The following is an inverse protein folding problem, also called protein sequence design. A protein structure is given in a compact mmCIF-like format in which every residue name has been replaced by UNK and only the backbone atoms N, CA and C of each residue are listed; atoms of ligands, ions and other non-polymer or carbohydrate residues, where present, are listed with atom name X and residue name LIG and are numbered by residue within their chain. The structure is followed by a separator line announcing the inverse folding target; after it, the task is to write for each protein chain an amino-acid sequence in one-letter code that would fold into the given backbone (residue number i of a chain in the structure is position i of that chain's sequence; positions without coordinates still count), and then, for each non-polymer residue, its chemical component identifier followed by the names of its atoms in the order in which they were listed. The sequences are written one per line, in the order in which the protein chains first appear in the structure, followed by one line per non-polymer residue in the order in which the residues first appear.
data_IF_426326942258
#
_entry.id   IF_426326942258
#
_cell.length_a   1.000
_cell.length_b   1.000
_cell.length_c   1.000
_cell.angle_alpha   90.00
_cell.angle_beta   90.00
_cell.angle_gamma   90.00
#
_symmetry.space_group_name_H-M   'P 1'
#
loop_
_entity.id
_entity.type
_entity.pdbx_description
1 polymer ?
#
# COMPACT_ATOMS: atom_id res chain seq x y z
N UNK A 1 1.68 -31.05 -2.54
CA UNK A 1 2.07 -30.46 -2.45
C UNK A 1 2.56 -29.37 -3.68
N UNK A 2 2.00 -29.26 -5.05
CA UNK A 2 1.94 -28.64 -5.82
C UNK A 2 0.61 -27.69 -6.03
N UNK A 3 -0.31 -28.08 -5.38
CA UNK A 3 -1.40 -26.41 -4.92
C UNK A 3 -1.10 -25.58 -4.66
N UNK A 4 0.03 -25.41 -3.75
CA UNK A 4 0.49 -24.07 -3.03
C UNK A 4 0.71 -23.34 -3.92
N UNK A 5 1.44 -23.35 -5.06
CA UNK A 5 2.14 -22.96 -6.02
C UNK A 5 1.05 -22.43 -7.19
N UNK A 6 -0.11 -23.27 -7.44
CA UNK A 6 -0.37 -22.85 -8.16
C UNK A 6 -1.76 -21.43 -8.16
N UNK A 7 -1.97 -21.83 -6.75
CA UNK A 7 -2.74 -20.58 -6.52
C UNK A 7 -1.70 -18.99 -6.45
N UNK A 8 -0.51 -18.60 -5.94
CA UNK A 8 0.52 -17.86 -6.31
C UNK A 8 0.35 -17.39 -7.74
N UNK A 9 0.87 -18.22 -8.32
CA UNK A 9 0.67 -18.20 -10.06
C UNK A 9 -0.53 -17.54 -10.25
N UNK A 10 -1.68 -17.77 -10.25
CA UNK A 10 -2.97 -17.68 -10.04
C UNK A 10 -3.16 -15.79 -9.90
N UNK A 11 -2.98 -15.65 -8.90
CA UNK A 11 -2.99 -14.56 -8.03
C UNK A 11 -2.03 -13.55 -9.20
N UNK A 12 -0.74 -13.91 -8.93
CA UNK A 12 0.11 -13.11 -10.04
C UNK A 12 -0.48 -12.67 -11.25
N UNK A 13 -0.77 -14.00 -12.19
CA UNK A 13 -1.39 -13.78 -13.53
C UNK A 13 -2.40 -12.63 -13.39
N UNK A 14 -3.41 -12.83 -12.22
CA UNK A 14 -4.55 -11.78 -12.15
C UNK A 14 -4.23 -10.45 -11.78
N UNK A 15 -3.01 -10.40 -10.97
CA UNK A 15 -2.39 -8.91 -10.45
C UNK A 15 -1.78 -7.87 -11.88
N UNK A 16 -1.04 -8.88 -12.40
CA UNK A 16 -0.77 -8.75 -13.83
C UNK A 16 -1.47 -7.80 -15.09
N UNK A 17 -2.48 -8.89 -15.18
CA UNK A 17 -3.67 -8.43 -16.27
C UNK A 17 -4.21 -7.12 -15.14
N UNK A 18 -4.98 -6.73 -13.62
CA UNK A 18 -5.13 -5.79 -13.63
C UNK A 18 -4.74 -4.63 -13.88
N UNK A 19 -3.04 -4.66 -13.42
CA UNK A 19 -2.27 -3.60 -13.55
C UNK A 19 -2.07 -3.46 -14.61
N UNK A 20 -2.11 -4.20 -16.01
CA UNK A 20 -2.55 -4.02 -17.29
C UNK A 20 -3.04 -3.39 -17.76
N UNK A 21 -4.26 -3.66 -17.35
CA UNK A 21 -5.52 -2.92 -17.60
C UNK A 21 -6.06 -1.51 -17.48
N UNK A 22 -5.36 -1.39 -15.71
CA UNK A 22 -5.61 -0.02 -15.00
C UNK A 22 -4.39 0.74 -16.15
N UNK A 23 -3.63 0.22 -16.06
CA UNK A 23 -2.08 1.73 -17.34
C UNK A 23 -2.91 1.65 -18.27
N UNK A 24 -3.74 0.57 -19.47
CA UNK A 24 -4.21 0.96 -20.26
C UNK A 24 -5.62 1.67 -20.04
N UNK A 25 -6.26 1.67 -19.38
CA UNK A 25 -7.25 2.83 -18.60
C UNK A 25 -6.78 4.00 -18.74
N UNK A 26 -5.75 4.00 -18.21
CA UNK A 26 -5.51 6.26 -18.10
C UNK A 26 -4.68 6.46 -19.31
N UNK A 27 -5.19 5.76 -20.55
CA UNK A 27 -4.81 6.55 -21.48
C UNK A 27 -6.13 6.86 -22.04
N UNK A 28 -7.52 6.90 -21.25
CA UNK A 28 -8.91 7.71 -21.73
C UNK A 28 -8.92 8.34 -20.57
N UNK A 29 -7.69 8.91 -19.66
CA UNK A 29 -8.08 10.24 -18.74
C UNK A 29 -8.05 11.62 -19.56
N UNK A 30 -8.61 12.73 -19.32
CA UNK A 30 -8.47 13.89 -19.96
C UNK A 30 -6.81 14.36 -19.44
N UNK A 31 -6.36 14.81 -20.92
CA UNK A 31 -4.63 15.70 -20.58
C UNK A 31 -4.16 16.79 -19.58
N UNK A 32 -3.10 16.73 -19.21
CA UNK A 32 -2.94 17.81 -18.44
C UNK A 32 -3.17 19.21 -18.85
N UNK A 33 -4.12 19.98 -18.04
CA UNK A 33 -4.32 21.16 -18.31
C UNK A 33 -3.16 22.04 -18.32
N UNK A 34 -2.22 21.51 -17.38
CA UNK A 34 -0.65 22.49 -16.86
C UNK A 34 0.22 21.97 -17.21
N UNK A 35 1.54 22.40 -17.58
CA UNK A 35 3.04 21.46 -17.94
C UNK A 35 3.53 21.09 -16.63
N UNK A 36 3.08 21.73 -15.49
CA UNK A 36 3.52 20.84 -14.17
C UNK A 36 3.04 20.52 -13.51
N UNK A 37 1.27 20.37 -14.16
CA UNK A 37 0.91 18.89 -13.40
C UNK A 37 1.17 17.38 -13.79
N UNK A 38 1.42 17.08 -12.84
CA UNK A 38 1.31 15.68 -13.01
C UNK A 38 0.38 14.41 -13.46
N UNK A 39 -1.13 15.44 -13.35
CA UNK A 39 -1.97 14.94 -14.14
C UNK A 39 -2.49 13.35 -13.15
N UNK A 40 -3.62 13.66 -13.65
CA UNK A 40 -4.82 12.72 -13.26
C UNK A 40 -4.28 10.99 -13.61
N UNK A 41 -3.78 11.01 -14.62
CA UNK A 41 -2.90 9.97 -15.05
C UNK A 41 -1.66 9.12 -13.97
N UNK A 42 -1.26 9.61 -13.89
CA UNK A 42 0.37 9.79 -13.29
C UNK A 42 0.02 8.57 -11.54
N UNK A 43 -0.81 8.95 -10.77
CA UNK A 43 -1.27 8.39 -9.72
C UNK A 43 -1.22 6.60 -9.84
N UNK A 44 -2.47 6.36 -10.94
CA UNK A 44 -2.72 4.85 -11.18
C UNK A 44 -1.71 4.56 -12.17
N UNK A 45 -0.43 4.93 -13.43
CA UNK A 45 0.23 4.58 -13.59
C UNK A 45 1.28 4.33 -12.86
N UNK A 46 1.58 5.14 -11.99
CA UNK A 46 2.82 4.45 -10.55
C UNK A 46 2.31 3.11 -10.25
N UNK A 47 1.12 3.32 -10.13
CA UNK A 47 0.49 2.22 -8.92
C UNK A 47 0.41 0.90 -10.01
N UNK A 48 -0.04 0.99 -11.47
CA UNK A 48 -0.34 -0.10 -12.30
C UNK A 48 1.63 -0.62 -12.61
N UNK A 49 2.44 -0.03 -12.78
CA UNK A 49 3.79 -0.32 -13.21
C UNK A 49 4.33 -1.09 -11.12
N UNK A 50 3.84 -0.36 -11.05
CA UNK A 50 4.56 -1.28 -8.95
C UNK A 50 3.65 -2.47 -8.78
N UNK A 51 2.67 -2.27 -9.16
CA UNK A 51 1.70 -3.66 -9.11
C UNK A 51 2.18 -5.28 -10.15
N UNK A 52 2.37 -4.44 -11.08
CA UNK A 52 3.27 -5.34 -12.21
C UNK A 52 4.69 -5.79 -11.70
N UNK A 53 5.40 -5.23 -11.34
CA UNK A 53 6.69 -5.58 -10.82
C UNK A 53 6.60 -6.24 -9.43
N UNK A 54 5.18 -6.24 -8.63
CA UNK A 54 5.22 -7.21 -7.89
C UNK A 54 4.70 -8.42 -8.34
N UNK A 55 3.70 -8.12 -9.29
CA UNK A 55 2.85 -9.39 -9.41
C UNK A 55 4.34 -10.40 -10.33
N UNK A 56 5.33 -9.80 -11.28
CA UNK A 56 6.35 -10.38 -11.84
C UNK A 56 7.07 -10.99 -10.49
N UNK A 57 7.58 -10.86 -9.23
CA UNK A 57 8.66 -11.01 -8.36
C UNK A 57 7.22 -12.25 -8.15
N UNK A 58 6.15 -11.85 -7.79
CA UNK A 58 5.12 -13.17 -7.14
C UNK A 58 5.20 -14.35 -8.07
N UNK A 59 5.22 -14.07 -9.78
CA UNK A 59 5.20 -15.01 -10.45
C UNK A 59 6.62 -15.86 -10.40
N UNK A 60 7.73 -15.35 -10.22
CA UNK A 60 9.08 -15.86 -10.11
C UNK A 60 9.82 -16.30 -8.62
N UNK A 61 8.83 -15.61 -7.53
CA UNK A 61 9.85 -16.46 -6.72
C UNK A 61 7.92 -17.09 -5.48
N UNK A 62 7.51 -17.88 -6.69
CA UNK A 62 6.13 -18.06 -5.72
C UNK A 62 6.73 -19.03 -4.61
N UNK A 63 6.13 -18.68 -3.19
CA UNK A 63 6.08 -19.37 -2.02
C UNK A 63 5.48 -19.93 -1.48
N UNK A 64 5.91 -21.50 -0.58
CA UNK A 64 4.64 -22.20 0.14
C UNK A 64 4.12 -20.92 0.69
N UNK A 65 2.68 -20.82 0.01
CA UNK A 65 1.41 -20.42 1.30
C UNK A 65 1.26 -21.54 2.54
N UNK A 66 2.09 -21.12 3.18
CA UNK A 66 1.25 -21.49 4.61
C UNK A 66 0.02 -20.99 4.17
N UNK A 67 -1.04 -21.41 3.98
CA UNK A 67 -2.67 -21.00 3.27
C UNK A 67 -2.86 -20.19 4.70
N UNK A 68 -2.79 -18.87 5.02
CA UNK A 68 -3.08 -17.89 5.80
C UNK A 68 -3.89 -18.73 6.84
N UNK A 69 -3.44 -19.29 7.98
CA UNK A 69 -3.85 -20.16 9.12
C UNK A 69 -5.46 -20.12 8.77
N UNK A 70 -5.54 -21.02 9.09
CA UNK A 70 -6.84 -21.89 8.32
C UNK A 70 -7.95 -21.56 9.28
N UNK A 71 -7.59 -20.88 10.49
CA UNK A 71 -8.17 -20.14 11.50
C UNK A 71 -7.61 -18.21 11.37
N UNK A 72 -8.00 -17.74 10.02
CA UNK A 72 -7.67 -16.46 10.35
C UNK A 72 -8.76 -15.59 11.04
N UNK A 73 -8.34 -16.09 11.91
CA UNK A 73 -10.34 -15.58 12.79
C UNK A 73 -11.17 -14.69 12.70
N UNK A 74 -12.11 -14.09 12.54
CA UNK A 74 -12.82 -13.35 12.72
C UNK A 74 -11.98 -12.04 13.47
N UNK A 75 -11.06 -11.90 14.29
CA UNK A 75 -10.73 -11.60 15.32
C UNK A 75 -9.45 -10.53 14.17
N UNK A 76 -8.52 -10.91 13.66
CA UNK A 76 -7.58 -9.81 12.67
C UNK A 76 -8.29 -9.20 11.50
N UNK A 77 -9.62 -9.45 11.25
CA UNK A 77 -10.48 -8.85 9.97
C UNK A 77 -11.00 -7.40 10.61
N UNK A 78 -11.50 -7.56 11.95
CA UNK A 78 -12.47 -6.71 12.46
C UNK A 78 -10.97 -5.69 13.38
N UNK A 79 -9.99 -6.38 13.56
CA UNK A 79 -9.04 -5.29 14.20
C UNK A 79 -8.55 -4.98 13.10
N UNK A 80 -8.05 -5.03 11.35
CA UNK A 80 -7.84 -4.30 10.79
C UNK A 80 -9.01 -3.06 10.99
N UNK A 81 -10.14 -3.44 10.08
CA UNK A 81 -11.51 -2.40 10.20
C UNK A 81 -11.03 -1.33 11.22
N UNK A 82 -11.62 -2.01 12.32
CA UNK A 82 -11.08 -0.85 13.57
C UNK A 82 -9.72 0.27 13.50
N UNK A 83 -8.72 -0.87 12.95
CA UNK A 83 -7.46 0.43 12.41
C UNK A 83 -8.00 0.90 11.89
N UNK A 84 -8.18 0.57 10.70
CA UNK A 84 -8.34 1.80 9.41
C UNK A 84 -9.28 2.77 9.84
N UNK A 85 -10.60 2.57 10.66
CA UNK A 85 -11.20 3.44 11.12
C UNK A 85 -10.49 4.65 12.14
N UNK A 86 -9.75 4.20 13.05
CA UNK A 86 -8.55 4.85 14.36
C UNK A 86 -8.27 5.98 13.26
N UNK A 87 -7.43 4.94 12.31
CA UNK A 87 -6.60 5.87 11.08
C UNK A 87 -7.20 7.18 10.65
N UNK A 88 -8.31 6.57 10.14
CA UNK A 88 -9.49 7.77 9.55
C UNK A 88 -9.34 9.34 10.51
N UNK A 89 -9.75 8.57 11.66
CA UNK A 89 -9.99 9.45 13.38
C UNK A 89 -8.29 10.71 13.35
N UNK A 90 -7.37 9.32 13.28
CA UNK A 90 -6.22 10.34 13.72
C UNK A 90 -5.64 11.16 12.83
N UNK A 91 -5.86 10.85 11.45
CA UNK A 91 -5.49 11.98 10.06
C UNK A 91 -5.27 13.53 10.47
N UNK A 92 -6.58 13.74 10.86
CA UNK A 92 -6.44 15.45 11.27
C UNK A 92 -5.95 15.83 12.44
N UNK A 93 -5.70 14.78 13.08
CA UNK A 93 -5.29 15.01 14.93
C UNK A 93 -3.69 14.74 14.76
N UNK A 94 -2.97 13.55 13.60
CA UNK A 94 -1.75 13.46 14.05
C UNK A 94 -1.10 13.72 12.85
N UNK A 95 -1.78 13.90 11.72
CA UNK A 95 -1.02 13.66 10.44
C UNK A 95 -1.24 12.42 9.46
N UNK A 96 -0.42 12.59 8.32
CA UNK A 96 -0.46 11.56 7.69
C UNK A 96 0.80 10.79 8.03
N UNK A 97 1.86 11.02 8.17
CA UNK A 97 3.19 10.27 8.62
C UNK A 97 2.94 9.19 10.17
N UNK A 98 2.60 10.20 11.13
CA UNK A 98 2.37 9.52 12.33
C UNK A 98 1.34 8.50 12.06
N UNK A 99 -0.21 8.45 11.70
CA UNK A 99 -1.29 7.95 11.76
C UNK A 99 -0.70 6.68 10.75
N UNK A 100 0.11 7.15 9.61
CA UNK A 100 0.43 5.57 8.60
C UNK A 100 0.76 4.64 9.71
N UNK A 101 2.14 5.36 10.37
CA UNK A 101 3.35 4.86 11.45
C UNK A 101 2.58 3.87 11.63
N UNK A 102 1.73 4.26 13.23
CA UNK A 102 0.78 3.44 13.90
C UNK A 102 -0.08 3.12 13.65
N UNK A 103 -0.87 3.06 12.47
CA UNK A 103 -1.77 2.03 11.36
C UNK A 103 -0.56 1.09 10.97
N UNK A 104 0.37 1.04 10.51
CA UNK A 104 1.69 -0.28 9.99
C UNK A 104 1.85 -0.77 10.91
N UNK A 105 2.15 -0.17 11.93
CA UNK A 105 2.69 -0.71 13.43
C UNK A 105 1.36 -1.68 14.10
N UNK A 106 0.01 -1.38 14.02
CA UNK A 106 -0.81 -2.11 14.52
C UNK A 106 -0.80 -3.35 13.93
N UNK A 107 -1.62 -3.26 12.37
CA UNK A 107 -1.54 -4.04 11.18
C UNK A 107 -0.55 -4.61 11.12
N UNK A 108 0.48 -4.59 11.43
CA UNK A 108 1.97 -5.68 11.60
C UNK A 108 1.87 -6.71 12.69
N UNK A 109 1.05 -6.08 13.99
CA UNK A 109 1.20 -6.65 15.03
C UNK A 109 -0.31 -7.86 15.15
N UNK A 110 -1.43 -7.20 14.77
CA UNK A 110 -2.44 -7.98 14.06
C UNK A 110 -2.35 -9.01 12.77
N UNK A 111 -1.43 -9.11 12.34
CA UNK A 111 -0.98 -10.18 11.28
C UNK A 111 0.47 -11.37 11.93
N UNK A 112 0.84 -11.13 13.33
CA UNK A 112 1.09 -11.42 13.91
C UNK A 112 2.70 -11.28 13.91
N UNK A 113 3.24 -10.27 13.40
CA UNK A 113 4.69 -10.26 13.19
C UNK A 113 5.15 -9.80 14.78
N UNK A 114 6.09 -10.32 14.75
CA UNK A 114 6.76 -9.81 16.37
C UNK A 114 8.12 -9.32 16.55
N UNK A 115 8.89 -9.52 15.34
CA UNK A 115 10.16 -9.35 14.75
C UNK A 115 10.36 -7.35 15.21
N UNK A 116 11.17 -7.42 15.84
CA UNK A 116 10.79 -5.54 15.89
C UNK A 116 11.84 -4.75 15.43
N UNK A 117 12.36 -5.54 14.33
CA UNK A 117 13.42 -4.66 12.56
C UNK A 117 12.29 -4.32 12.32
N UNK A 118 11.03 -5.01 11.79
CA UNK A 118 10.19 -4.81 10.58
C UNK A 118 9.06 -4.07 11.89
N UNK A 119 8.79 -4.42 12.63
CA UNK A 119 7.45 -3.61 13.62
C UNK A 119 8.01 -1.51 13.44
N UNK A 120 9.63 -2.13 13.25
CA UNK A 120 10.14 -0.34 13.50
C UNK A 120 10.19 -0.19 11.32
N UNK A 121 11.21 -0.87 11.02
CA UNK A 121 11.73 -0.07 9.65
C UNK A 121 10.40 -0.26 8.51
N UNK A 122 9.83 -0.96 8.48
CA UNK A 122 8.79 -1.68 7.89
C UNK A 122 7.65 -0.34 7.77
N UNK A 123 7.04 0.00 8.98
CA UNK A 123 6.35 1.53 8.91
C UNK A 123 6.76 3.04 8.65
N UNK A 124 7.70 3.17 8.82
CA UNK A 124 8.94 4.05 9.19
C UNK A 124 9.18 4.32 7.40
N UNK A 125 9.65 3.14 7.10
CA UNK A 125 10.02 3.34 5.88
C UNK A 125 9.23 3.50 4.63
N UNK A 126 8.19 2.71 4.70
CA UNK A 126 6.87 3.20 3.82
C UNK A 126 6.00 4.18 4.03
N UNK A 127 5.92 4.47 5.44
CA UNK A 127 5.46 5.93 5.39
C UNK A 127 5.90 7.12 4.99
N UNK A 128 7.20 7.29 5.21
CA UNK A 128 8.30 8.50 4.61
C UNK A 128 8.31 8.17 3.05
N UNK A 129 8.04 6.85 2.14
CA UNK A 129 8.02 6.99 0.81
C UNK A 129 6.77 7.13 0.40
N UNK A 130 6.07 6.72 1.34
CA UNK A 130 4.54 7.30 0.50
C UNK A 130 4.33 8.69 0.99
N UNK A 131 4.89 9.46 1.84
CA UNK A 131 4.44 10.71 2.42
C UNK A 131 5.05 11.38 1.12
N UNK A 132 6.91 10.72 0.41
CA UNK A 132 7.30 11.77 -0.73
C UNK A 132 6.77 11.31 -1.71
N UNK A 133 6.04 10.00 -1.96
CA UNK A 133 5.83 9.85 -3.18
C UNK A 133 4.04 10.80 -3.55
N UNK A 134 2.98 10.98 -2.77
CA UNK A 134 1.95 11.49 -2.63
C UNK A 134 2.08 13.31 -2.79
N UNK A 135 3.20 13.89 -2.06
CA UNK A 135 3.32 14.81 -1.27
C UNK A 135 4.50 15.69 -2.41
N UNK A 136 5.18 14.86 -2.66
CA UNK A 136 6.50 15.68 -3.34
C UNK A 136 6.18 15.21 -5.00
N UNK A 137 5.50 14.04 -5.04
CA UNK A 137 6.13 13.81 -6.87
C UNK A 137 4.46 13.85 -7.53
N UNK A 138 3.50 13.73 -6.24
CA UNK A 138 1.98 14.03 -6.96
C UNK A 138 0.93 14.58 -6.63
N UNK A 139 1.80 15.80 -6.05
CA UNK A 139 1.56 17.35 -5.20
C UNK A 139 0.10 16.65 -4.91
N UNK A 140 0.33 15.94 -4.06
CA UNK A 140 -1.90 15.60 -3.52
C UNK A 140 -1.86 16.22 -2.06
N UNK A 141 -2.79 16.76 -1.49
CA UNK A 141 -2.72 18.03 -0.53
C UNK A 141 -2.87 16.02 0.44
N UNK A 142 -1.83 16.22 1.22
CA UNK A 142 -2.07 15.49 2.75
C UNK A 142 -2.36 16.23 4.01
N UNK A 143 -2.94 15.68 4.55
CA UNK A 143 -3.00 16.06 6.41
C UNK A 143 -1.91 16.07 7.06
N UNK A 144 -1.20 17.72 7.29
CA UNK A 144 -0.15 17.91 8.36
C UNK A 144 -0.40 18.29 9.49
N UNK A 145 -0.39 17.08 10.38
CA UNK A 145 -0.08 17.11 11.75
C UNK A 145 0.92 17.97 12.78
N UNK A 146 1.43 17.82 13.88
CA UNK A 146 2.28 18.55 14.07
C UNK A 146 4.19 18.32 14.03
N UNK A 147 3.91 16.73 13.37
CA UNK A 147 5.23 16.80 13.01
C UNK A 147 5.81 17.34 11.26
N UNK A 148 4.37 17.23 10.44
CA UNK A 148 4.66 17.72 9.20
C UNK A 148 4.75 19.16 9.02
N UNK A 149 4.15 19.92 9.79
CA UNK A 149 4.16 20.95 10.28
C UNK A 149 5.23 21.83 10.87
N UNK A 150 6.38 20.71 11.17
CA UNK A 150 7.38 21.30 11.87
C UNK A 150 8.77 21.13 10.98
N UNK A 151 8.85 20.23 9.55
CA UNK A 151 9.88 19.63 8.81
C UNK A 151 8.86 20.41 7.09
N UNK A 152 8.15 21.25 7.11
CA UNK A 152 7.33 21.73 5.88
C UNK A 152 7.53 23.57 5.84
#
# INVERSE_FOLDING_TARGET
MKESYLGDRIIAILLLALAVGMFLYTFTFPGTLQPTDPGTAAFPRILAVALAVLAVILFLTPRESKLLPERAGTFPIVGIIVATALYALFLPLLGFLLSTVLFLVGALLLMGVRRPVYLVAVPIVLSVVLFGLFGLLLEVPLPYGPLERGIL
#
